data_IF_887830258802
#
_entry.id   IF_887830258802
#
_cell.length_a   1.000
_cell.length_b   1.000
_cell.length_c   1.000
_cell.angle_alpha   90.00
_cell.angle_beta   90.00
_cell.angle_gamma   90.00
#
_symmetry.space_group_name_H-M   'P 1'
#
loop_
_entity.id
_entity.type
_entity.pdbx_description
1 polymer ?
#
# COMPACT_ATOMS: atom_id res chain seq x y z
N UNK A 1 14.17 29.44 -4.15
CA UNK A 1 13.02 30.64 -4.47
C UNK A 1 11.95 30.29 -5.28
N UNK A 2 11.67 28.63 -6.15
CA UNK A 2 10.69 28.51 -7.10
C UNK A 2 9.73 27.77 -6.11
N UNK A 3 9.09 27.28 -5.20
CA UNK A 3 8.26 26.49 -4.57
C UNK A 3 7.36 26.72 -4.77
N UNK A 4 6.06 26.62 -5.00
CA UNK A 4 4.61 27.27 -4.94
C UNK A 4 4.04 26.99 -3.62
N UNK A 5 4.35 25.71 -2.99
CA UNK A 5 4.29 25.42 -1.76
C UNK A 5 4.56 26.17 -0.53
N UNK A 6 4.19 26.97 0.00
CA UNK A 6 4.32 27.86 1.12
C UNK A 6 4.98 27.44 2.39
N UNK A 7 4.44 25.93 2.73
CA UNK A 7 4.71 25.47 3.86
C UNK A 7 6.45 24.52 3.85
N UNK A 8 6.71 24.27 2.45
CA UNK A 8 7.97 23.86 1.94
C UNK A 8 9.08 25.42 1.56
N UNK A 9 8.48 26.22 1.32
CA UNK A 9 9.39 27.27 1.36
C UNK A 9 9.39 27.92 2.76
N UNK A 10 9.28 27.25 3.87
CA UNK A 10 9.14 27.69 5.22
C UNK A 10 10.05 26.70 6.13
N UNK A 11 10.13 25.49 5.40
CA UNK A 11 11.14 24.73 6.02
C UNK A 11 12.19 24.69 5.47
N UNK A 12 12.30 24.55 4.22
CA UNK A 12 13.60 25.24 3.76
C UNK A 12 14.47 26.20 4.01
N UNK A 13 13.92 27.54 4.60
CA UNK A 13 14.39 28.57 5.34
C UNK A 13 14.93 27.98 6.41
N UNK A 14 14.27 27.08 7.29
CA UNK A 14 14.53 26.98 8.58
C UNK A 14 15.82 26.41 8.54
N UNK A 15 15.79 24.49 7.60
CA UNK A 15 16.80 23.93 7.76
C UNK A 15 17.98 25.11 7.26
N UNK A 16 18.02 25.75 6.13
CA UNK A 16 19.18 26.68 6.11
C UNK A 16 19.52 27.58 6.88
N UNK A 17 18.87 28.29 7.96
CA UNK A 17 19.00 28.57 9.19
C UNK A 17 19.44 28.17 10.23
N UNK A 18 19.05 26.72 10.61
CA UNK A 18 19.35 25.49 11.51
C UNK A 18 20.77 25.33 11.03
N UNK A 19 20.93 24.77 10.00
CA UNK A 19 22.89 24.66 9.53
C UNK A 19 23.32 25.93 9.41
N UNK A 20 23.11 26.89 8.94
CA UNK A 20 24.22 28.02 9.75
C UNK A 20 24.38 28.19 10.41
N UNK A 21 23.45 27.75 11.64
CA UNK A 21 23.63 27.69 12.98
C UNK A 21 24.72 27.09 13.81
N UNK A 22 25.44 25.91 12.67
CA UNK A 22 25.87 24.97 12.93
C UNK A 22 25.19 23.82 13.88
N UNK A 23 23.82 23.08 13.40
CA UNK A 23 23.39 22.42 14.17
C UNK A 23 23.91 21.50 13.71
N UNK A 24 23.55 20.14 14.15
CA UNK A 24 23.53 18.52 13.78
C UNK A 24 22.74 18.83 12.42
N UNK A 25 23.01 17.57 11.31
CA UNK A 25 22.13 17.77 10.49
C UNK A 25 20.92 16.84 10.86
N UNK A 26 21.55 15.33 11.75
CA UNK A 26 20.30 14.73 12.21
C UNK A 26 19.31 15.26 12.97
N UNK A 27 19.71 16.65 13.60
CA UNK A 27 18.52 17.55 14.36
C UNK A 27 17.48 18.07 13.51
N UNK A 28 18.48 19.19 12.40
CA UNK A 28 17.52 20.04 11.51
C UNK A 28 16.64 18.96 10.38
N UNK A 29 17.14 17.77 10.08
CA UNK A 29 16.36 17.02 8.99
C UNK A 29 15.28 16.07 9.73
N UNK A 30 15.38 16.01 11.09
CA UNK A 30 14.67 15.04 11.90
C UNK A 30 13.39 15.96 12.19
N UNK A 31 14.05 17.20 12.59
CA UNK A 31 12.54 18.02 12.95
C UNK A 31 11.43 18.39 12.07
N UNK A 32 11.63 17.81 10.34
CA UNK A 32 11.31 17.96 9.48
C UNK A 32 10.65 16.36 8.76
N UNK A 33 10.86 15.60 9.73
CA UNK A 33 10.01 13.97 9.02
C UNK A 33 8.69 13.71 8.68
N UNK A 34 8.09 14.91 9.31
CA UNK A 34 6.17 15.63 8.46
C UNK A 34 6.44 15.27 7.56
N UNK A 35 7.39 16.42 6.86
CA UNK A 35 7.44 16.64 5.50
C UNK A 35 8.50 15.73 4.53
N UNK A 36 9.57 15.72 5.17
CA UNK A 36 10.35 14.47 3.82
C UNK A 36 9.87 12.99 3.98
N UNK A 37 9.46 12.65 5.01
CA UNK A 37 9.35 11.49 5.65
C UNK A 37 10.50 11.13 6.25
N UNK A 38 10.46 10.23 7.43
CA UNK A 38 11.57 9.72 7.80
C UNK A 38 13.11 9.52 7.41
N UNK A 39 12.37 8.37 6.00
CA UNK A 39 14.04 8.19 5.58
C UNK A 39 14.11 9.24 4.82
N UNK A 40 13.86 10.13 4.25
CA UNK A 40 14.58 11.51 3.49
C UNK A 40 15.30 11.81 4.64
N UNK A 41 14.43 12.16 5.49
CA UNK A 41 15.49 13.46 7.12
C UNK A 41 16.35 12.47 7.21
N UNK A 42 15.86 11.48 7.56
CA UNK A 42 17.75 10.60 7.79
C UNK A 42 18.61 10.58 7.50
N UNK A 43 18.59 10.42 5.74
CA UNK A 43 19.30 10.23 4.17
C UNK A 43 19.70 11.72 4.42
N UNK A 44 19.45 12.82 4.47
CA UNK A 44 19.84 14.13 4.15
C UNK A 44 20.70 14.43 5.67
N UNK A 45 20.31 13.38 6.80
CA UNK A 45 21.41 13.44 7.89
C UNK A 45 22.86 13.26 7.94
N UNK A 46 22.34 11.85 7.59
CA UNK A 46 23.52 11.11 7.00
C UNK A 46 24.92 11.84 5.86
N UNK A 47 23.86 12.59 4.84
CA UNK A 47 24.44 13.42 3.59
C UNK A 47 25.35 14.06 4.24
N UNK A 48 25.02 14.74 5.53
CA UNK A 48 25.48 16.03 6.03
C UNK A 48 26.99 15.35 7.12
N UNK A 49 27.28 14.56 7.31
CA UNK A 49 28.27 13.67 8.10
C UNK A 49 29.35 13.02 7.01
N UNK A 50 28.61 12.34 5.62
CA UNK A 50 28.98 11.38 4.90
C UNK A 50 30.21 11.90 3.79
N UNK A 51 30.62 13.08 3.65
CA UNK A 51 31.37 13.49 3.12
C UNK A 51 30.57 13.95 1.30
N UNK A 52 29.86 12.73 1.52
CA UNK A 52 29.61 12.88 -0.06
C UNK A 52 28.23 13.12 0.01
N UNK A 53 28.10 14.38 0.14
CA UNK A 53 26.78 15.10 0.23
C UNK A 53 25.64 15.03 -1.20
N UNK A 54 26.22 15.27 -2.14
CA UNK A 54 25.87 15.20 -3.65
C UNK A 54 25.16 13.82 -3.82
N UNK A 55 25.28 12.46 -3.95
CA UNK A 55 25.29 11.64 -4.62
C UNK A 55 23.87 10.80 -3.00
N UNK A 56 24.20 11.40 -1.70
CA UNK A 56 23.25 10.73 -0.93
C UNK A 56 21.76 11.85 -0.96
N UNK A 57 21.89 13.33 -1.45
CA UNK A 57 21.13 13.96 -1.81
C UNK A 57 20.59 13.47 -3.14
N UNK A 58 21.41 13.26 -4.43
CA UNK A 58 20.26 12.64 -5.72
C UNK A 58 19.90 11.63 -5.62
N UNK A 59 20.55 10.61 -4.97
CA UNK A 59 19.54 9.37 -4.25
C UNK A 59 18.44 9.90 -3.52
N UNK A 60 18.63 10.66 -2.73
CA UNK A 60 17.16 10.91 -2.00
C UNK A 60 16.12 10.97 -3.21
N UNK A 61 16.79 12.31 -3.74
CA UNK A 61 15.70 12.98 -4.47
C UNK A 61 15.23 12.08 -5.22
N UNK A 62 15.70 10.99 -5.95
CA UNK A 62 15.30 9.88 -6.86
C UNK A 62 14.39 9.24 -6.04
N UNK A 63 15.07 9.15 -4.60
CA UNK A 63 13.57 7.80 -4.22
C UNK A 63 12.34 9.05 -3.64
N UNK A 64 12.53 9.86 -3.45
CA UNK A 64 11.29 10.84 -2.98
C UNK A 64 10.36 10.73 -4.22
N UNK A 65 10.80 11.02 -5.91
CA UNK A 65 10.30 11.44 -6.97
C UNK A 65 9.33 10.19 -7.10
N UNK A 66 10.18 8.97 -7.34
CA UNK A 66 9.71 7.86 -7.15
C UNK A 66 8.46 7.14 -6.38
N UNK A 67 8.79 7.73 -5.07
CA UNK A 67 7.14 7.40 -3.93
C UNK A 67 6.91 8.63 -4.38
N UNK A 68 6.48 9.92 -4.93
CA UNK A 68 5.60 10.24 -5.38
C UNK A 68 4.89 9.94 -6.54
N UNK A 69 5.49 9.33 -7.42
CA UNK A 69 5.00 8.62 -8.67
C UNK A 69 4.57 7.16 -8.16
N UNK A 70 4.78 6.57 -7.64
CA UNK A 70 4.43 5.20 -7.02
C UNK A 70 3.12 6.04 -6.09
N UNK A 71 2.37 6.80 -5.77
CA UNK A 71 1.60 7.22 -4.85
C UNK A 71 0.76 7.74 -5.86
N UNK A 72 1.04 8.62 -6.76
CA UNK A 72 0.04 9.17 -7.82
C UNK A 72 -0.22 7.89 -8.43
N UNK A 73 0.32 7.40 -9.13
CA UNK A 73 0.02 5.79 -9.79
C UNK A 73 -0.92 5.08 -9.15
N UNK A 74 -0.60 4.58 -8.30
CA UNK A 74 -1.69 4.07 -6.71
C UNK A 74 -2.90 4.73 -7.27
N UNK A 75 -2.88 6.06 -6.35
CA UNK A 75 -3.98 6.73 -6.14
C UNK A 75 -4.62 6.76 -7.53
N UNK A 76 -4.08 6.81 -8.67
CA UNK A 76 -4.65 7.18 -10.20
C UNK A 76 -5.50 5.65 -10.52
N UNK A 77 -5.07 4.53 -10.00
CA UNK A 77 -5.10 3.48 -9.91
C UNK A 77 -6.39 3.16 -9.66
N UNK A 78 -6.83 3.19 -8.30
CA UNK A 78 -7.92 3.15 -7.54
C UNK A 78 -9.09 3.70 -7.47
N UNK A 79 -8.59 5.11 -8.10
CA UNK A 79 -9.85 5.98 -8.20
C UNK A 79 -11.01 5.63 -9.47
N UNK A 80 -10.28 4.89 -10.07
CA UNK A 80 -11.61 4.49 -11.44
C UNK A 80 -12.82 3.30 -10.45
N UNK A 81 -11.74 2.27 -10.42
CA UNK A 81 -12.72 1.04 -9.23
C UNK A 81 -13.33 1.77 -8.06
N UNK A 82 -12.92 2.57 -7.34
CA UNK A 82 -13.82 3.51 -6.35
C UNK A 82 -14.77 3.92 -6.78
N UNK A 83 -14.93 5.11 -7.93
CA UNK A 83 -15.92 5.87 -8.64
C UNK A 83 -17.18 4.85 -8.93
N UNK A 84 -16.59 3.51 -9.40
CA UNK A 84 -17.46 2.71 -10.19
C UNK A 84 -18.21 1.59 -9.24
N UNK A 85 -18.22 1.72 -8.24
CA UNK A 85 -17.90 0.80 -7.31
C UNK A 85 -19.21 1.76 -6.52
N UNK A 86 -18.70 3.24 -5.88
CA UNK A 86 -19.65 3.84 -5.53
C UNK A 86 -20.97 4.09 -6.71
N UNK A 87 -21.17 4.41 -7.87
CA UNK A 87 -21.71 4.50 -8.78
C UNK A 87 -22.72 3.31 -8.78
N UNK A 88 -22.61 1.82 -8.94
CA UNK A 88 -23.26 0.71 -9.17
C UNK A 88 -23.74 0.71 -7.45
N UNK A 89 -23.67 0.96 -6.31
CA UNK A 89 -23.68 0.71 -5.23
C UNK A 89 -25.05 1.93 -5.14
N UNK A 90 -24.83 2.87 -5.31
CA UNK A 90 -26.03 4.33 -5.16
C UNK A 90 -26.71 3.79 -6.15
N UNK A 91 -27.00 2.90 -7.42
CA UNK A 91 -27.75 2.39 -8.32
C UNK A 91 -28.50 1.38 -7.67
N UNK A 92 -27.80 0.55 -7.26
CA UNK A 92 -28.60 -0.41 -6.50
C UNK A 92 -29.49 -0.08 -5.26
N UNK A 93 -28.70 0.83 -4.43
CA UNK A 93 -29.60 0.85 -3.47
C UNK A 93 -30.79 1.90 -3.78
N UNK A 94 -30.64 2.57 -4.71
CA UNK A 94 -31.69 3.49 -5.61
C UNK A 94 -33.09 2.66 -6.06
N UNK A 95 -32.51 1.48 -6.72
CA UNK A 95 -33.32 0.74 -7.50
C UNK A 95 -34.22 0.08 -6.37
N UNK A 96 -33.79 -0.94 -5.72
CA UNK A 96 -34.14 -1.15 -4.40
C UNK A 96 -34.89 -0.41 -3.36
N UNK A 97 -34.57 0.43 -3.53
CA UNK A 97 -35.17 1.51 -2.11
C UNK A 97 -36.59 2.03 -2.92
N UNK A 98 -35.91 2.45 -4.24
CA UNK A 98 -37.56 3.09 -4.72
C UNK A 98 -37.84 3.08 -5.51
N UNK A 99 -37.54 2.13 -6.55
CA UNK A 99 -37.86 1.79 -7.95
C UNK A 99 -38.77 -0.02 -7.83
N UNK A 100 -37.69 -0.84 -7.00
CA UNK A 100 -38.77 -1.70 -6.73
C UNK A 100 -40.19 -1.93 -6.25
N UNK A 101 -39.93 -1.61 -4.86
CA UNK A 101 -41.14 -1.41 -4.11
C UNK A 101 -42.48 -0.58 -4.96
N UNK A 102 -42.07 0.37 -5.45
CA UNK A 102 -43.52 1.31 -6.09
C UNK A 102 -44.22 0.13 -7.58
N UNK A 103 -42.76 -0.38 -8.29
CA UNK A 103 -43.08 -1.81 -9.36
C UNK A 103 -43.95 -2.78 -8.22
N UNK A 104 -43.82 -3.29 -6.89
CA UNK A 104 -43.85 -3.98 -6.09
C UNK A 104 -45.46 -3.70 -5.94
N UNK A 105 -45.28 -2.79 -5.08
CA UNK A 105 -47.00 -2.05 -4.66
C UNK A 105 -48.35 -2.12 -6.02
N UNK A 106 -47.87 -1.78 -7.14
CA UNK A 106 -48.29 -1.73 -8.67
C UNK A 106 -49.43 -3.24 -8.51
N UNK A 107 -48.33 -4.41 -8.74
CA UNK A 107 -48.54 -5.48 -8.81
C UNK A 107 -49.73 -6.06 -7.65
N UNK A 108 -49.68 -5.94 -6.61
CA UNK A 108 -50.25 -5.71 -5.05
C UNK A 108 -51.65 -5.36 -5.42
N UNK A 109 -51.60 -4.34 -5.84
CA UNK A 109 -53.24 -3.08 -5.81
C UNK A 109 -53.65 -3.90 -7.38
N UNK A 110 -53.18 -4.68 -8.18
CA UNK A 110 -53.83 -5.23 -9.40
C UNK A 110 -54.32 -6.27 -8.86
N UNK A 111 -54.41 -6.82 -7.91
CA UNK A 111 -54.64 -8.30 -6.99
C UNK A 111 -53.76 -9.82 -7.85
N UNK A 112 -52.59 -9.03 -7.97
CA UNK A 112 -51.76 -10.15 -8.59
C UNK A 112 -50.82 -10.92 -7.51
N UNK A 113 -50.71 -12.11 -7.33
CA UNK A 113 -49.80 -12.90 -6.30
C UNK A 113 -48.38 -12.31 -6.38
N UNK A 114 -47.47 -12.19 -5.78
CA UNK A 114 -46.19 -11.80 -6.51
C UNK A 114 -45.11 -13.17 -6.12
N UNK A 115 -44.75 -13.33 -7.21
CA UNK A 115 -43.40 -14.26 -7.00
C UNK A 115 -43.05 -14.74 -6.04
N UNK A 116 -42.09 -15.93 -5.25
CA UNK A 116 -41.60 -15.79 -3.94
C UNK A 116 -40.32 -14.82 -4.13
N UNK A 117 -39.78 -14.65 -5.39
CA UNK A 117 -38.41 -14.03 -5.19
C UNK A 117 -38.70 -12.37 -5.25
N UNK A 118 -39.36 -12.04 -5.81
CA UNK A 118 -40.10 -10.80 -6.05
C UNK A 118 -40.80 -10.38 -4.49
N UNK A 119 -41.38 -11.01 -3.65
CA UNK A 119 -42.42 -11.15 -3.00
C UNK A 119 -40.74 -10.90 -1.73
N UNK A 120 -40.01 -11.84 -1.58
CA UNK A 120 -38.84 -11.77 -0.95
C UNK A 120 -37.63 -10.21 -1.36
N UNK A 121 -38.01 -9.91 -2.19
CA UNK A 121 -37.18 -8.83 -2.45
C UNK A 121 -37.47 -7.50 -2.23
N UNK A 122 -39.23 -7.59 -2.13
CA UNK A 122 -40.15 -6.63 -1.59
C UNK A 122 -39.81 -6.02 0.25
N UNK A 123 -40.19 -7.86 0.78
CA UNK A 123 -39.77 -8.03 2.28
C UNK A 123 -38.23 -7.29 2.29
N UNK A 124 -37.33 -7.82 1.38
CA UNK A 124 -35.80 -7.06 1.98
C UNK A 124 -35.78 -5.42 1.70
N UNK A 125 -36.39 -5.24 0.85
CA UNK A 125 -36.19 -3.52 0.89
C UNK A 125 -36.72 -2.81 2.21
N UNK A 126 -38.43 -3.43 2.04
CA UNK A 126 -39.17 -2.67 3.78
C UNK A 126 -38.21 -2.93 4.98
N UNK A 127 -37.69 -3.80 4.81
CA UNK A 127 -36.26 -4.30 6.12
C UNK A 127 -35.35 -3.35 5.48
N UNK A 128 -34.72 -3.16 4.84
CA UNK A 128 -33.71 -2.20 4.36
C UNK A 128 -33.14 -0.58 4.68
N UNK A 129 -35.13 -0.30 4.26
CA UNK A 129 -35.99 0.93 4.33
C UNK A 129 -35.36 1.10 6.01
N UNK A 130 -36.19 0.22 6.90
CA UNK A 130 -36.32 0.24 8.28
C UNK A 130 -34.92 0.53 8.85
N UNK A 131 -34.28 -0.32 8.17
CA UNK A 131 -33.08 -0.33 9.12
C UNK A 131 -31.46 -0.09 8.45
N UNK A 132 -31.94 1.20 7.35
CA UNK A 132 -30.88 1.82 6.82
C UNK A 132 -29.73 2.69 7.57
N UNK A 133 -30.34 3.26 8.62
CA UNK A 133 -29.37 3.62 9.69
C UNK A 133 -28.47 2.43 10.62
N UNK A 134 -28.99 1.64 10.51
CA UNK A 134 -28.45 0.05 11.55
C UNK A 134 -27.33 -0.07 10.39
N UNK A 135 -27.72 -0.35 9.75
CA UNK A 135 -26.78 -0.83 7.99
C UNK A 135 -25.64 -0.25 7.87
N UNK A 136 -25.67 0.77 7.92
CA UNK A 136 -24.03 1.90 7.67
C UNK A 136 -23.40 2.02 8.72
N UNK A 137 -24.40 2.16 9.90
CA UNK A 137 -23.59 2.02 11.24
C UNK A 137 -22.79 -0.10 11.52
N UNK A 138 -23.86 -0.70 10.70
CA UNK A 138 -22.75 -1.81 10.94
C UNK A 138 -22.06 -2.40 9.85
N UNK A 139 -21.85 -1.10 9.06
CA UNK A 139 -20.74 -1.65 7.70
C UNK A 139 -19.60 -0.47 8.41
N UNK A 140 -19.77 0.65 8.74
CA UNK A 140 -19.18 1.46 9.15
C UNK A 140 -18.05 1.21 10.57
N UNK A 141 -18.71 0.76 11.33
CA UNK A 141 -18.30 0.51 12.64
C UNK A 141 -16.87 -0.59 12.36
N UNK A 142 -16.99 -1.86 11.75
CA UNK A 142 -15.95 -2.57 11.92
C UNK A 142 -14.55 -2.51 11.28
N UNK A 143 -15.27 -1.52 10.04
CA UNK A 143 -14.23 -0.34 8.89
C UNK A 143 -13.44 0.08 9.78
N UNK A 144 -14.27 1.18 10.60
CA UNK A 144 -13.71 1.91 11.13
C UNK A 144 -12.39 1.19 12.60
N UNK A 145 -13.05 0.44 13.31
CA UNK A 145 -12.54 -0.53 13.97
C UNK A 145 -11.53 -1.33 13.45
N UNK A 146 -11.26 -1.93 12.59
CA UNK A 146 -10.48 -2.40 11.52
C UNK A 146 -9.26 -1.32 11.74
N UNK A 147 -9.55 -0.28 10.63
CA UNK A 147 -8.23 0.63 10.67
C UNK A 147 -8.01 1.81 11.72
N UNK A 148 -8.55 1.53 12.82
CA UNK A 148 -7.81 2.05 13.77
C UNK A 148 -6.85 0.54 14.66
N UNK A 149 -7.56 -0.54 14.59
CA UNK A 149 -6.80 -1.90 14.60
C UNK A 149 -5.41 -1.55 13.49
N UNK A 150 -5.43 -1.34 12.50
CA UNK A 150 -4.41 -1.48 11.66
C UNK A 150 -3.29 -0.30 11.91
N UNK A 151 -3.87 0.64 12.44
CA UNK A 151 -2.66 1.79 12.92
C UNK A 151 -2.30 1.57 14.65
N UNK A 152 -2.35 0.88 14.93
CA UNK A 152 -1.45 -0.11 16.28
C UNK A 152 -0.40 -0.73 15.25
N UNK A 153 0.62 -0.84 16.31
CA UNK A 153 1.73 -1.53 16.14
C UNK A 153 1.91 -2.91 15.75
N UNK A 154 0.85 -3.53 16.76
CA UNK A 154 0.77 -4.59 16.39
C UNK A 154 -0.08 -5.11 15.46
N UNK A 155 -0.92 -4.57 15.40
CA UNK A 155 -1.79 -4.48 13.89
C UNK A 155 -1.60 -4.40 12.55
N UNK A 156 -0.62 -3.60 12.44
CA UNK A 156 0.38 -2.88 11.40
C UNK A 156 1.37 -4.14 10.96
N UNK A 157 2.06 -4.80 12.24
CA UNK A 157 2.90 -6.03 11.67
C UNK A 157 2.29 -7.00 11.78
N UNK A 158 0.99 -7.53 12.21
CA UNK A 158 -0.02 -8.60 12.01
C UNK A 158 -0.43 -7.88 10.06
N UNK A 159 -0.67 -7.25 9.67
CA UNK A 159 -1.11 -6.69 8.20
C UNK A 159 0.33 -7.21 7.47
N UNK A 160 1.35 -6.49 7.76
CA UNK A 160 2.29 -6.52 7.23
C UNK A 160 3.05 -8.22 6.66
N UNK A 161 2.79 -8.99 7.74
CA UNK A 161 3.05 -10.08 7.51
C UNK A 161 2.44 -10.61 6.64
N UNK A 162 0.84 -10.93 6.68
CA UNK A 162 0.03 -11.54 6.07
C UNK A 162 -0.40 -10.68 4.76
N UNK A 163 0.01 -9.43 4.22
CA UNK A 163 -0.61 -8.58 3.32
C UNK A 163 0.74 -9.48 1.90
N UNK A 164 2.05 -9.59 2.14
CA UNK A 164 3.02 -10.09 1.57
C UNK A 164 2.35 -11.31 1.13
N UNK A 165 1.54 -12.46 1.48
CA UNK A 165 0.84 -13.57 1.05
C UNK A 165 -0.19 -13.56 -0.02
N UNK A 166 -1.15 -11.98 -0.27
CA UNK A 166 -2.04 -12.18 -1.00
C UNK A 166 -1.58 -12.21 -2.64
N UNK A 167 -2.18 -12.56 -3.27
CA UNK A 167 -2.06 -13.29 -4.77
C UNK A 167 -1.80 -11.36 -5.36
N UNK A 168 -1.17 -11.22 -6.22
CA UNK A 168 -0.76 -10.14 -6.98
C UNK A 168 -0.01 -9.07 -6.54
N UNK A 169 -1.21 -8.55 -5.27
CA UNK A 169 -0.88 -7.43 -4.75
C UNK A 169 0.60 -7.61 -3.34
N UNK A 170 0.11 -9.02 -2.95
CA UNK A 170 1.42 -9.19 -2.40
C UNK A 170 2.99 -9.47 -2.73
N UNK A 171 3.36 -10.12 -3.78
CA UNK A 171 4.11 -10.22 -4.07
C UNK A 171 4.85 -8.92 -5.30
N UNK A 172 3.91 -7.97 -5.12
CA UNK A 172 4.26 -6.33 -5.69
C UNK A 172 4.69 -5.67 -4.28
N UNK A 173 3.89 -5.65 -3.23
CA UNK A 173 4.46 -4.76 -1.88
C UNK A 173 5.89 -5.50 -1.64
N UNK A 174 5.90 -6.94 -1.70
CA UNK A 174 6.83 -7.00 -0.73
C UNK A 174 8.35 -7.21 -2.02
N UNK A 175 7.87 -6.82 -3.26
CA UNK A 175 9.50 -7.06 -3.97
C UNK A 175 9.59 -5.31 -4.10
N UNK A 176 8.72 -4.39 -3.88
CA UNK A 176 9.00 -2.75 -3.46
C UNK A 176 9.67 -2.99 -2.59
N UNK A 177 9.38 -3.45 -1.16
CA UNK A 177 9.98 -2.94 0.36
C UNK A 177 11.86 -3.40 0.00
N UNK A 178 12.03 -5.00 -0.63
CA UNK A 178 13.14 -5.45 -1.01
C UNK A 178 13.79 -4.65 -2.05
N UNK A 179 13.52 -3.50 -2.88
CA UNK A 179 13.28 -2.69 -4.07
C UNK A 179 14.32 -1.21 -3.20
N UNK A 180 13.44 -0.77 -2.48
CA UNK A 180 13.75 0.46 -1.18
C UNK A 180 15.07 -0.32 -0.25
N UNK A 181 14.73 -1.57 0.20
CA UNK A 181 15.91 -1.68 0.90
C UNK A 181 17.19 -1.80 0.27
N UNK A 182 17.12 -2.53 -0.57
CA UNK A 182 18.02 -2.29 -2.05
C UNK A 182 19.03 -1.19 -2.28
N UNK A 183 17.73 -0.10 -2.56
CA UNK A 183 18.39 1.13 -2.73
C UNK A 183 19.05 2.04 -1.48
N UNK A 184 18.53 2.32 -0.64
CA UNK A 184 19.21 2.39 0.61
C UNK A 184 20.65 2.13 0.66
N UNK A 185 20.44 0.29 0.58
CA UNK A 185 21.91 -0.07 1.04
C UNK A 185 22.74 0.00 0.28
N UNK A 186 22.64 0.43 -1.38
CA UNK A 186 23.85 0.54 -1.95
C UNK A 186 23.99 1.90 -2.19
N UNK A 187 23.14 2.98 -1.57
CA UNK A 187 23.47 4.33 -1.77
C UNK A 187 24.38 4.96 -0.03
N UNK A 188 24.30 3.83 0.39
CA UNK A 188 25.08 4.17 1.99
C UNK A 188 26.33 3.16 2.27
N UNK A 189 26.74 2.57 1.22
CA UNK A 189 27.33 1.13 1.55
C UNK A 189 28.77 2.04 0.43
N UNK A 190 29.50 2.14 1.75
CA UNK A 190 30.77 2.43 1.00
C UNK A 190 31.76 1.52 0.65
N UNK A 191 31.47 0.54 0.56
CA UNK A 191 32.46 -0.92 0.10
C UNK A 191 33.75 -1.03 1.13
N UNK A 192 33.01 -0.50 2.15
CA UNK A 192 34.32 -1.49 3.98
C UNK A 192 33.54 -1.77 4.80
N UNK A 193 33.48 -3.28 5.31
CA UNK A 193 32.97 -4.11 6.09
C UNK A 193 31.63 -4.42 6.11
N UNK A 194 31.01 -5.52 7.38
CA UNK A 194 30.04 -5.21 7.58
C UNK A 194 29.49 -3.83 8.19
N UNK A 195 28.76 -2.67 7.25
CA UNK A 195 27.99 -1.74 8.18
C UNK A 195 26.59 -2.48 8.44
N UNK A 196 26.66 -2.76 9.59
CA UNK A 196 25.14 -2.72 10.33
C UNK A 196 24.05 -1.87 10.10
N UNK A 197 24.92 -0.28 10.42
CA UNK A 197 24.37 0.62 10.64
C UNK A 197 23.23 0.90 9.05
N UNK A 198 24.44 0.92 7.82
CA UNK A 198 23.64 0.60 6.78
C UNK A 198 22.50 -0.07 6.81
N UNK A 199 22.73 -1.38 6.95
CA UNK A 199 21.69 -2.78 7.19
C UNK A 199 20.38 -2.31 7.73
N UNK A 200 20.38 -1.33 8.83
CA UNK A 200 19.46 -0.98 10.29
C UNK A 200 18.37 0.36 9.44
N UNK A 201 19.37 1.18 8.84
CA UNK A 201 18.67 1.95 8.19
C UNK A 201 18.10 1.68 6.73
N UNK A 202 18.58 0.17 6.21
CA UNK A 202 17.85 0.02 4.79
C UNK A 202 16.42 -0.74 5.09
N UNK A 203 16.73 -1.47 6.44
CA UNK A 203 15.65 -2.01 7.19
C UNK A 203 14.45 -1.09 7.36
N UNK A 204 14.76 0.17 8.35
CA UNK A 204 13.92 0.92 8.68
C UNK A 204 12.87 1.84 7.21
N UNK A 205 13.79 1.85 6.05
CA UNK A 205 13.24 2.13 5.00
C UNK A 205 12.60 1.35 4.07
N UNK A 206 12.59 0.44 4.52
CA UNK A 206 11.45 -0.98 3.50
C UNK A 206 9.96 -0.92 3.31
N UNK A 207 9.18 -0.06 4.40
CA UNK A 207 8.46 0.64 4.11
C UNK A 207 7.49 -0.94 4.94
N UNK A 208 7.92 -2.32 5.09
CA UNK A 208 7.24 -2.87 5.43
C UNK A 208 7.78 -3.53 7.34
N UNK A 209 7.01 -3.16 8.12
CA UNK A 209 7.48 -3.54 9.35
C UNK A 209 7.51 -4.90 9.95
N UNK A 210 6.81 -6.00 9.40
CA UNK A 210 7.26 -7.45 9.43
C UNK A 210 8.74 -7.42 9.36
N UNK A 211 9.34 -7.25 7.75
CA UNK A 211 10.38 -7.10 7.60
C UNK A 211 11.66 -6.40 8.03
N UNK A 212 11.04 -5.23 8.65
CA UNK A 212 12.32 -4.90 9.57
C UNK A 212 12.37 -5.11 10.66
N UNK A 213 11.16 -5.72 11.21
CA UNK A 213 12.09 -6.47 12.44
C UNK A 213 12.56 -7.51 12.42
N UNK A 214 12.39 -8.27 11.27
CA UNK A 214 12.78 -9.74 10.87
C UNK A 214 14.54 -9.59 10.92
N UNK A 215 14.94 -7.83 10.05
CA UNK A 215 16.09 -7.64 9.82
C UNK A 215 16.85 -7.61 10.77
N UNK A 216 15.85 -6.67 12.17
CA UNK A 216 16.71 -5.80 12.96
C UNK A 216 17.00 -7.34 14.02
N UNK A 217 16.29 -8.16 14.40
CA UNK A 217 16.11 -8.88 15.60
C UNK A 217 16.78 -10.44 15.39
N UNK A 218 16.94 -10.73 13.77
CA UNK A 218 17.28 -11.88 13.48
C UNK A 218 18.97 -11.87 13.13
N UNK A 219 18.89 -10.82 11.82
CA UNK A 219 20.50 -11.04 10.54
C UNK A 219 21.10 -9.94 11.64
N UNK A 220 20.68 -8.51 12.49
CA UNK A 220 21.67 -8.00 12.87
C UNK A 220 21.97 -8.29 13.93
N UNK A 221 21.20 -9.20 14.73
CA UNK A 221 21.50 -10.20 16.21
C UNK A 221 22.47 -10.94 15.44
N UNK A 222 22.25 -11.33 15.08
CA UNK A 222 23.34 -12.91 14.68
C UNK A 222 24.41 -12.33 13.92
N UNK A 223 24.17 -11.41 13.16
CA UNK A 223 25.42 -10.69 12.53
C UNK A 223 26.49 -10.36 13.83
N UNK A 224 25.96 -9.53 14.70
CA UNK A 224 26.29 -9.12 15.90
C UNK A 224 26.81 -10.01 17.45
N UNK A 225 26.13 -11.17 17.51
CA UNK A 225 26.35 -11.78 18.37
C UNK A 225 27.44 -13.50 18.11
N UNK A 226 26.76 -13.50 16.85
CA UNK A 226 27.63 -14.80 16.29
C UNK A 226 27.93 -14.96 15.40
N UNK A 227 29.05 -13.49 15.07
CA UNK A 227 29.72 -12.91 14.08
C UNK A 227 29.37 -13.19 12.70
N UNK A 228 28.24 -14.01 12.42
CA UNK A 228 27.60 -14.52 11.05
C UNK A 228 27.72 -13.72 9.64
N UNK A 229 27.94 -14.10 8.81
CA UNK A 229 28.32 -13.48 7.37
C UNK A 229 26.66 -12.73 7.15
N UNK A 230 27.06 -11.37 6.35
CA UNK A 230 25.55 -11.16 5.61
C UNK A 230 24.73 -11.67 5.06
N UNK A 231 25.19 -12.56 4.15
CA UNK A 231 24.46 -13.46 3.36
C UNK A 231 23.39 -14.83 4.69
N UNK A 232 24.58 -15.07 5.40
CA UNK A 232 23.61 -16.20 6.16
C UNK A 232 22.38 -15.42 6.93
N UNK A 233 22.84 -14.22 7.78
CA UNK A 233 22.15 -13.71 8.38
C UNK A 233 20.82 -13.30 7.72
N UNK A 234 21.03 -12.80 6.42
CA UNK A 234 19.75 -12.08 5.51
C UNK A 234 19.23 -13.02 5.18
N UNK A 235 19.71 -14.53 5.14
CA UNK A 235 18.81 -15.82 4.54
C UNK A 235 17.63 -16.17 5.39
N UNK A 236 18.19 -16.28 7.30
CA UNK A 236 17.37 -16.81 8.23
C UNK A 236 16.48 -16.00 8.72
N UNK A 237 16.36 -14.83 7.99
CA UNK A 237 15.00 -13.93 8.14
C UNK A 237 14.29 -14.16 7.73
N UNK A 238 14.17 -15.21 6.54
CA UNK A 238 13.28 -15.54 5.67
C UNK A 238 12.14 -14.81 4.78
N UNK A 239 12.70 -13.33 4.42
CA UNK A 239 11.96 -12.53 4.38
C UNK A 239 12.49 -11.72 2.70
N UNK A 240 13.53 -12.21 2.62
CA UNK A 240 14.07 -11.82 1.27
C UNK A 240 14.21 -12.94 0.36
N UNK A 241 13.63 -12.40 -0.78
CA UNK A 241 13.38 -13.42 -2.37
C UNK A 241 14.77 -14.46 -2.33
N UNK A 242 14.70 -15.80 -3.18
CA UNK A 242 15.43 -16.40 -3.56
C UNK A 242 16.80 -15.63 -4.50
N UNK A 243 16.12 -14.72 -5.41
CA UNK A 243 16.56 -14.02 -6.21
C UNK A 243 17.55 -12.65 -5.91
N UNK A 244 17.43 -12.19 -4.56
CA UNK A 244 17.61 -11.24 -3.45
C UNK A 244 19.34 -11.72 -2.75
N UNK A 245 18.60 -13.09 -2.55
CA UNK A 245 19.63 -13.67 -1.41
C UNK A 245 20.81 -13.79 -2.66
N UNK A 246 20.51 -14.49 -4.04
CA UNK A 246 21.52 -15.03 -4.93
C UNK A 246 22.58 -13.95 -5.48
N UNK A 247 21.38 -12.31 -5.59
CA UNK A 247 22.50 -11.39 -5.61
C UNK A 247 23.30 -10.68 -4.74
N UNK A 248 22.91 -10.67 -3.62
CA UNK A 248 23.65 -10.06 -2.29
C UNK A 248 25.02 -11.57 -2.19
N UNK A 249 24.66 -13.02 -2.44
CA UNK A 249 25.88 -13.99 -2.35
C UNK A 249 26.80 -13.32 -3.32
N UNK A 250 26.62 -13.32 -5.16
CA UNK A 250 27.51 -13.12 -5.34
C UNK A 250 27.94 -11.77 -5.75
N UNK A 251 27.06 -10.84 -4.71
CA UNK A 251 27.94 -9.60 -4.66
C UNK A 251 29.16 -9.65 -3.53
N UNK A 252 28.61 -10.31 -2.65
CA UNK A 252 30.05 -11.09 -1.82
C UNK A 252 30.85 -11.69 -2.16
N UNK A 253 30.51 -12.79 -2.70
CA UNK A 253 32.02 -13.38 -3.68
C UNK A 253 32.66 -12.89 -4.06
N UNK A 254 32.21 -11.62 -4.84
CA UNK A 254 33.12 -10.59 -5.92
C UNK A 254 33.71 -9.47 -5.42
N UNK A 255 32.99 -9.16 -4.12
CA UNK A 255 33.37 -7.95 -3.54
C UNK A 255 32.52 -6.66 -4.34
N UNK A 256 31.62 -6.89 -5.03
CA UNK A 256 31.19 -5.86 -5.70
C UNK A 256 29.84 -5.89 -4.80
N UNK A 257 29.50 -5.74 -4.06
CA UNK A 257 28.08 -5.80 -3.32
C UNK A 257 26.88 -4.34 -3.31
N UNK A 258 27.85 -3.46 -3.64
CA UNK A 258 27.33 -2.22 -3.82
C UNK A 258 26.85 -2.21 -4.94
N UNK A 259 26.99 -2.87 -6.32
CA UNK A 259 26.54 -3.03 -7.75
C UNK A 259 25.87 -3.67 -7.43
N UNK A 260 25.82 -4.95 -6.95
CA UNK A 260 24.73 -6.12 -6.79
C UNK A 260 23.43 -5.18 -6.39
N UNK A 261 23.64 -4.85 -5.32
CA UNK A 261 22.37 -4.60 -4.65
C UNK A 261 21.63 -3.16 -5.68
N UNK A 262 22.54 -2.56 -6.14
CA UNK A 262 21.81 -1.25 -7.42
C UNK A 262 21.17 -2.21 -8.40
N UNK A 263 21.67 -3.26 -8.97
CA UNK A 263 21.41 -3.70 -9.77
C UNK A 263 19.76 -4.48 -9.37
N UNK A 264 19.70 -5.23 -7.87
CA UNK A 264 18.46 -5.53 -7.52
C UNK A 264 17.72 -4.89 -7.54
N UNK A 265 17.86 -3.08 -6.75
CA UNK A 265 16.69 -2.45 -6.56
C UNK A 265 16.43 -2.18 -8.23
N UNK A 266 17.19 -1.96 -9.15
CA UNK A 266 16.53 -1.53 -10.66
C UNK A 266 15.86 -2.66 -11.13
N UNK A 267 16.28 -3.79 -11.05
CA UNK A 267 15.39 -5.19 -11.18
C UNK A 267 13.68 -5.05 -11.15
N UNK A 268 14.03 -5.07 -9.29
CA UNK A 268 12.69 -4.73 -8.84
C UNK A 268 11.65 -4.20 -8.95
N UNK A 269 12.12 -2.48 -9.40
CA UNK A 269 11.95 -1.28 -9.58
C UNK A 269 11.28 -1.91 -11.42
N UNK A 270 11.58 -2.13 -12.18
CA UNK A 270 10.93 -2.50 -13.42
C UNK A 270 9.61 -3.53 -13.21
N UNK A 271 10.21 -4.68 -12.17
CA UNK A 271 9.12 -5.69 -12.24
C UNK A 271 7.37 -5.30 -11.82
N UNK A 272 8.14 -4.06 -10.39
CA UNK A 272 7.16 -3.37 -9.98
C UNK A 272 6.09 -2.82 -10.56
N UNK A 273 7.22 -2.03 -11.37
CA UNK A 273 6.14 -1.05 -12.88
C UNK A 273 5.14 -1.74 -13.45
N UNK A 274 5.59 -2.92 -13.77
CA UNK A 274 4.57 -4.10 -14.70
C UNK A 274 3.81 -4.91 -13.74
N UNK A 275 3.54 -4.58 -12.76
CA UNK A 275 2.83 -5.75 -12.06
C UNK A 275 2.32 -4.49 -10.91
N UNK A 276 2.19 -3.36 -11.18
CA UNK A 276 1.30 -2.52 -11.02
C UNK A 276 -0.08 -2.57 -12.03
N UNK A 277 0.14 -2.59 -12.71
CA UNK A 277 -0.60 -2.80 -13.98
C UNK A 277 -1.70 -3.90 -13.73
N UNK A 278 -0.66 -5.19 -13.72
CA UNK A 278 -1.75 -6.18 -13.45
C UNK A 278 -2.59 -6.23 -11.93
N UNK A 279 -2.36 -5.27 -10.86
CA UNK A 279 -3.17 -5.51 -9.47
C UNK A 279 -4.14 -4.48 -10.48
N UNK A 280 -3.75 -3.51 -11.17
CA UNK A 280 -5.59 -2.72 -11.79
C UNK A 280 -6.34 -3.63 -12.25
N UNK A 281 -5.73 -4.60 -12.86
CA UNK A 281 -6.57 -5.14 -13.52
C UNK A 281 -7.23 -6.38 -13.07
N UNK A 282 -6.87 -6.96 -12.32
CA UNK A 282 -7.42 -7.82 -11.04
C UNK A 282 -8.27 -7.48 -10.48
N UNK A 283 -7.88 -5.88 -9.72
CA UNK A 283 -9.35 -5.34 -9.42
C UNK A 283 -10.13 -5.25 -10.07
N UNK A 284 -9.86 -4.54 -11.20
CA UNK A 284 -10.80 -3.82 -12.37
C UNK A 284 -12.20 -5.24 -12.50
N UNK A 285 -11.16 -6.76 -12.96
CA UNK A 285 -11.71 -7.60 -12.90
C UNK A 285 -12.97 -8.25 -11.58
N UNK A 286 -12.58 -7.85 -10.39
CA UNK A 286 -13.10 -8.52 -9.24
C UNK A 286 -14.37 -7.21 -9.21
N UNK A 287 -14.25 -6.11 -9.26
CA UNK A 287 -15.24 -4.96 -9.57
C UNK A 287 -16.08 -5.26 -10.75
N UNK A 288 -15.84 -5.83 -12.02
CA UNK A 288 -16.71 -6.05 -13.06
C UNK A 288 -17.91 -6.96 -12.94
N UNK A 289 -16.99 -8.41 -11.88
CA UNK A 289 -17.61 -9.55 -12.03
C UNK A 289 -18.88 -8.95 -11.06
N UNK A 290 -18.40 -8.37 -9.97
CA UNK A 290 -19.26 -8.02 -8.85
C UNK A 290 -20.49 -7.05 -9.49
N UNK A 291 -20.23 -5.82 -10.38
CA UNK A 291 -21.10 -5.27 -11.22
C UNK A 291 -22.17 -5.97 -12.08
N UNK A 292 -21.36 -7.53 -12.73
CA UNK A 292 -22.05 -8.65 -13.82
C UNK A 292 -23.75 -9.07 -12.74
N UNK A 293 -22.77 -9.71 -12.00
CA UNK A 293 -23.77 -10.29 -10.57
C UNK A 293 -24.92 -9.91 -9.94
N UNK A 294 -24.88 -8.26 -10.03
CA UNK A 294 -25.43 -7.57 -9.19
C UNK A 294 -26.74 -6.95 -10.39
N UNK A 295 -26.27 -6.84 -11.47
CA UNK A 295 -27.22 -6.81 -13.02
C UNK A 295 -27.87 -8.11 -13.40
N UNK A 296 -27.13 -9.33 -13.53
CA UNK A 296 -28.31 -10.48 -13.27
C UNK A 296 -29.36 -10.64 -12.41
N UNK A 297 -28.79 -10.04 -11.17
CA UNK A 297 -29.90 -10.04 -10.09
C UNK A 297 -30.83 -9.73 -10.26
N UNK A 298 -30.68 -8.07 -10.63
CA UNK A 298 -31.97 -7.16 -11.06
C UNK A 298 -32.24 -7.94 -12.60
N UNK A 299 -31.76 -8.38 -13.74
CA UNK A 299 -32.78 -8.65 -14.41
C UNK A 299 -33.39 -9.66 -14.13
N UNK A 300 -33.14 -10.68 -13.36
CA UNK A 300 -33.74 -12.00 -13.47
C UNK A 300 -34.71 -11.75 -12.28
N UNK A 301 -34.77 -10.76 -11.49
CA UNK A 301 -35.95 -10.27 -10.99
C UNK A 301 -36.80 -9.52 -11.55
N UNK A 302 -36.51 -8.89 -12.25
CA UNK A 302 -37.28 -8.20 -13.54
C UNK A 302 -37.83 -9.35 -14.54
N UNK A 303 -37.36 -9.77 -14.59
CA UNK A 303 -37.72 -11.02 -16.26
C UNK A 303 -39.34 -11.94 -15.10
N UNK A 304 -38.44 -12.40 -13.65
CA UNK A 304 -39.81 -13.04 -13.13
C UNK A 304 -41.08 -12.39 -12.96
N UNK A 305 -40.37 -10.74 -13.03
CA UNK A 305 -41.97 -9.80 -12.54
C UNK A 305 -42.70 -9.38 -14.05
N UNK A 306 -42.11 -10.01 -15.07
CA UNK A 306 -42.67 -9.93 -16.39
C UNK A 306 -43.57 -10.92 -17.12
N UNK A 307 -43.37 -12.32 -16.35
CA UNK A 307 -43.84 -13.44 -16.76
C UNK A 307 -45.28 -13.78 -15.83
N UNK A 308 -44.92 -13.03 -15.07
CA UNK A 308 -46.75 -12.47 -14.47
C UNK A 308 -48.13 -12.21 -15.36
N UNK A 309 -48.94 -13.08 -15.71
CA UNK A 309 -49.93 -12.88 -16.14
C UNK A 309 -51.29 -12.78 -15.59
N UNK A 310 -51.87 -11.66 -15.18
CA UNK A 310 -52.95 -11.45 -14.99
C UNK A 310 -53.89 -12.50 -14.60
N UNK A 311 -54.65 -12.91 -13.86
CA UNK A 311 -56.20 -13.94 -14.09
C UNK A 311 -57.21 -12.94 -14.31
#
# INVERSE_FOLDING_TARGET
EDTANKRMKEVIKTIQKDLKDGKEGSEVYGKHEDVFGKFAAYMLSVASTSGNMALVFESTAKFLERDAEFKKNLKRSLMMPAVTVLAVIGVVLFYVGYIFPATAELFVDMGITLPPMTAATLQLSYWLEANWLILLLSIISPIAGLIYYFKTPKGKLFLDKYIIKIPVIGDLLHKTSIEIFSRVFYTLYSGSGQNIEVIKVASEACRNSYMEKRIKEVAIKKMLKDGAGLIESMEETGVFTRTAISRFRLGAESGSLRENAKQLAEYYEVQTTYRMQSVIDTISLFVNLFIMIALIGITVVSSESAVIKPN
#
